data_IF_645098285803
#
_entry.id   IF_645098285803
#
_cell.length_a   1.000
_cell.length_b   1.000
_cell.length_c   1.000
_cell.angle_alpha   90.00
_cell.angle_beta   90.00
_cell.angle_gamma   90.00
#
_symmetry.space_group_name_H-M   'P 1'
#
loop_
_entity.id
_entity.type
_entity.pdbx_description
1 polymer ?
#
# COMPACT_ATOMS: atom_id res chain seq x y z
N UNK A 1 -14.79 -19.95 7.30
CA UNK A 1 -13.59 -19.63 5.94
C UNK A 1 -14.89 -19.00 4.69
N UNK A 2 -14.29 -17.92 4.74
CA UNK A 2 -14.61 -17.16 3.32
C UNK A 2 -14.24 -17.95 1.99
N UNK A 3 -14.63 -17.91 1.07
CA UNK A 3 -14.36 -18.00 -0.12
C UNK A 3 -13.13 -17.23 -0.72
N UNK A 4 -11.74 -17.84 -0.85
CA UNK A 4 -11.25 -16.32 -1.30
C UNK A 4 -11.41 -16.24 -2.66
N UNK A 5 -11.08 -14.78 -3.47
CA UNK A 5 -11.08 -14.72 -4.89
C UNK A 5 -9.40 -15.09 -5.16
N UNK A 6 -9.18 -15.58 -6.35
CA UNK A 6 -7.98 -15.73 -7.15
C UNK A 6 -7.54 -15.47 -8.02
N UNK A 7 -6.56 -15.30 -8.65
CA UNK A 7 -6.67 -14.79 -9.95
C UNK A 7 -6.13 -16.19 -10.98
N UNK A 8 -6.09 -15.94 -12.11
CA UNK A 8 -5.42 -16.93 -12.56
C UNK A 8 -4.28 -17.28 -12.34
N UNK A 9 -3.04 -16.50 -11.75
CA UNK A 9 -2.13 -17.09 -11.29
C UNK A 9 -2.05 -17.44 -9.74
N UNK A 10 -3.46 -18.04 -9.21
CA UNK A 10 -3.78 -18.66 -7.66
C UNK A 10 -3.51 -17.63 -6.88
N UNK A 11 -3.59 -16.11 -7.29
CA UNK A 11 -2.79 -15.04 -5.92
C UNK A 11 -4.17 -14.56 -5.88
N UNK A 12 -4.28 -14.34 -4.22
CA UNK A 12 -5.39 -12.82 -3.97
C UNK A 12 -4.96 -11.72 -4.10
N UNK A 13 -6.06 -10.80 -4.28
CA UNK A 13 -5.63 -9.48 -4.50
C UNK A 13 -4.17 -8.88 -3.62
N UNK A 14 -4.25 -9.26 -2.30
CA UNK A 14 -3.30 -8.24 -1.43
C UNK A 14 -2.12 -9.25 -1.89
N UNK A 15 -1.93 -10.29 -2.49
CA UNK A 15 -0.48 -11.17 -2.64
C UNK A 15 0.01 -10.30 -4.07
N UNK A 16 -0.84 -10.13 -4.93
CA UNK A 16 -0.84 -9.82 -6.62
C UNK A 16 -0.15 -8.08 -5.88
N UNK A 17 -1.17 -7.29 -5.10
CA UNK A 17 -0.34 -6.18 -4.44
C UNK A 17 0.94 -5.61 -4.02
N UNK A 18 1.03 -6.51 -3.31
CA UNK A 18 2.69 -7.08 -2.85
C UNK A 18 3.52 -7.19 -3.91
N UNK A 19 3.35 -8.28 -4.62
CA UNK A 19 4.30 -8.61 -5.11
C UNK A 19 4.41 -7.42 -6.81
N UNK A 20 3.08 -6.57 -6.82
CA UNK A 20 3.57 -5.57 -7.59
C UNK A 20 4.41 -4.58 -6.60
N UNK A 21 4.33 -4.13 -5.98
CA UNK A 21 5.22 -3.55 -5.21
C UNK A 21 6.22 -3.71 -5.32
N UNK A 22 6.60 -4.89 -4.62
CA UNK A 22 8.27 -5.34 -5.09
C UNK A 22 8.76 -5.78 -5.91
N UNK A 23 8.28 -5.77 -7.15
CA UNK A 23 8.44 -5.60 -8.65
C UNK A 23 8.72 -4.51 -9.24
N UNK A 24 8.03 -3.01 -8.62
CA UNK A 24 8.24 -2.66 -9.29
C UNK A 24 8.71 -0.70 -8.22
N UNK A 25 9.85 -1.63 -6.94
CA UNK A 25 10.00 -1.03 -5.84
C UNK A 25 11.42 0.10 -6.97
N UNK A 26 11.29 1.41 -6.57
CA UNK A 26 12.65 2.06 -7.23
C UNK A 26 13.52 2.23 -5.87
N UNK A 27 15.22 2.68 -6.31
CA UNK A 27 16.21 2.45 -5.85
C UNK A 27 16.27 3.17 -4.71
N UNK A 28 15.59 4.44 -4.73
CA UNK A 28 15.52 5.11 -3.91
C UNK A 28 13.84 5.21 -2.24
N UNK A 29 13.37 4.26 -2.61
CA UNK A 29 12.12 3.74 -2.28
C UNK A 29 11.00 4.31 -2.49
N UNK A 30 9.50 4.56 -2.49
CA UNK A 30 8.67 4.89 -2.67
C UNK A 30 8.57 6.12 -1.65
N UNK A 31 7.50 7.44 -2.55
CA UNK A 31 7.39 8.45 -1.82
C UNK A 31 5.85 8.35 -1.79
N UNK A 32 5.04 8.18 -0.30
CA UNK A 32 3.71 7.38 -0.10
C UNK A 32 3.05 9.13 0.49
N UNK A 33 1.97 9.13 -0.57
CA UNK A 33 1.39 10.42 0.27
C UNK A 33 0.48 10.12 1.13
N UNK A 34 0.31 10.16 2.07
CA UNK A 34 -0.73 9.55 3.51
C UNK A 34 -1.41 11.03 3.72
N UNK A 35 -2.87 10.70 3.77
CA UNK A 35 -4.17 11.73 4.20
C UNK A 35 -4.51 11.07 5.09
N UNK A 36 -4.42 10.01 5.95
CA UNK A 36 -5.17 9.39 6.83
C UNK A 36 -6.44 8.97 6.31
N UNK A 37 -6.64 9.00 5.29
CA UNK A 37 -8.33 8.16 4.43
C UNK A 37 -7.67 6.97 4.78
N UNK A 38 -8.91 5.76 4.34
CA UNK A 38 -9.06 4.46 4.09
C UNK A 38 -7.82 4.18 2.73
N UNK A 39 -8.14 4.82 1.63
CA UNK A 39 -6.90 4.34 0.74
C UNK A 39 -5.50 4.42 1.32
N UNK A 40 -5.24 5.68 1.57
CA UNK A 40 -3.67 5.50 2.10
C UNK A 40 -3.42 4.87 3.05
N UNK A 41 -4.40 4.67 3.48
CA UNK A 41 -4.17 3.54 4.96
C UNK A 41 -3.96 2.09 4.42
N UNK A 42 -4.43 1.70 3.69
CA UNK A 42 -4.64 0.42 2.81
C UNK A 42 -3.44 0.48 2.10
N UNK A 43 -2.92 1.66 1.67
CA UNK A 43 -1.23 1.53 0.39
C UNK A 43 -0.40 1.76 1.63
N UNK A 44 -0.38 1.88 2.76
CA UNK A 44 0.62 2.04 3.75
C UNK A 44 0.47 0.79 4.81
N UNK A 45 -0.08 -0.24 4.35
CA UNK A 45 -0.71 -1.17 5.42
C UNK A 45 0.06 -2.31 4.03
N UNK A 46 0.03 -2.54 2.88
CA UNK A 46 0.57 -2.76 1.86
C UNK A 46 1.80 -2.27 1.58
N UNK A 47 2.93 -1.36 1.39
CA UNK A 47 3.81 -0.84 1.90
C UNK A 47 4.73 -1.75 2.89
N UNK A 48 4.11 -1.71 3.76
CA UNK A 48 4.78 -2.57 5.17
C UNK A 48 4.81 -4.20 4.60
N UNK A 49 3.77 -4.57 4.42
CA UNK A 49 4.00 -6.09 4.09
C UNK A 49 4.87 -6.56 3.03
N UNK A 50 4.64 -5.41 2.35
CA UNK A 50 5.34 -5.59 1.26
C UNK A 50 7.45 -5.80 1.70
N UNK A 51 7.39 -4.82 2.69
CA UNK A 51 8.77 -4.54 2.48
C UNK A 51 9.58 -4.00 2.36
N UNK A 52 8.95 -3.14 1.49
CA UNK A 52 9.40 -1.88 0.61
C UNK A 52 10.29 -0.62 0.96
N UNK A 53 10.98 -0.63 0.76
CA UNK A 53 11.41 0.88 1.12
C UNK A 53 10.30 2.34 0.82
N UNK A 54 10.09 2.80 1.74
CA UNK A 54 8.98 3.99 0.99
C UNK A 54 9.17 4.95 2.23
N UNK A 55 8.96 6.32 2.23
CA UNK A 55 8.57 7.51 2.87
C UNK A 55 6.93 7.53 2.84
N UNK A 56 6.47 8.19 4.18
CA UNK A 56 5.21 8.34 4.07
C UNK A 56 4.98 9.94 4.64
N UNK A 57 4.84 10.49 3.72
CA UNK A 57 5.00 12.00 4.26
C UNK A 57 2.87 12.20 4.47
N UNK A 58 2.52 12.56 5.82
CA UNK A 58 0.82 13.41 6.08
C UNK A 58 1.07 14.48 5.44
N UNK A 59 0.42 14.24 4.21
CA UNK A 59 -0.45 15.70 3.80
C UNK A 59 -1.59 16.18 4.85
N UNK A 60 -1.24 17.24 5.92
CA UNK A 60 -2.24 17.69 6.72
C UNK A 60 -3.22 18.58 5.71
N UNK A 61 -4.54 18.25 6.10
CA UNK A 61 -5.44 19.14 5.25
C UNK A 61 -5.64 20.22 6.16
N UNK A 62 -6.00 21.83 5.32
CA UNK A 62 -5.99 22.59 6.87
C UNK A 62 -7.79 22.71 7.70
N UNK A 63 -8.13 20.96 6.96
CA UNK A 63 -9.86 20.87 7.13
C UNK A 63 -9.44 19.60 8.47
N UNK A 64 -8.50 19.57 8.89
CA UNK A 64 -8.08 18.81 9.88
C UNK A 64 -8.36 18.93 10.71
N UNK A 65 -9.47 18.56 12.16
CA UNK A 65 -9.56 18.45 13.20
C UNK A 65 -8.21 19.01 14.20
N UNK A 66 -8.63 19.36 15.17
CA UNK A 66 -6.84 19.94 16.15
C UNK A 66 -6.62 18.78 17.18
#
# INVERSE_FOLDING_TARGET
MALAQLNLAGLTKVEEAIEFLQENEPVEGYYLAFSGGKDSVVIYDLAEKAGVKFDAHYCVSPIDPP
#
